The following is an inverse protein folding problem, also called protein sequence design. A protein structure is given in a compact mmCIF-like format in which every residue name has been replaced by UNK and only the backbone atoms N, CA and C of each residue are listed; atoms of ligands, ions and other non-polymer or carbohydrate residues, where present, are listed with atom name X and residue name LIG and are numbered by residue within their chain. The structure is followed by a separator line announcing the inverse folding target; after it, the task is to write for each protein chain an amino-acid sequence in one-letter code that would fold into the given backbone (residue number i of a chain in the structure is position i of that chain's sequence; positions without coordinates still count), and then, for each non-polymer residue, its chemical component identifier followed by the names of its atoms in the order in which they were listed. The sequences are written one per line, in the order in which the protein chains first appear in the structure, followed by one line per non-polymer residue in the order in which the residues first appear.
data_IF_580364993027
#
_entry.id   IF_580364993027
#
_cell.length_a   1.000
_cell.length_b   1.000
_cell.length_c   1.000
_cell.angle_alpha   90.00
_cell.angle_beta   90.00
_cell.angle_gamma   90.00
#
_symmetry.space_group_name_H-M   'P 1'
#
loop_
_entity.id
_entity.type
_entity.pdbx_description
1 polymer ?
#
# COMPACT_ATOMS: atom_id res chain seq x y z
N UNK A 1 8.23 22.24 0.69
CA UNK A 1 8.44 21.72 1.65
C UNK A 1 8.33 20.34 2.55
N UNK A 2 6.46 19.67 2.13
CA UNK A 2 6.92 18.40 2.50
C UNK A 2 7.49 17.56 1.52
N UNK A 3 7.74 17.29 0.65
CA UNK A 3 8.46 16.30 -0.11
C UNK A 3 9.73 16.41 -0.09
N UNK A 4 10.40 18.09 0.31
CA UNK A 4 11.51 18.14 1.06
C UNK A 4 11.72 17.36 2.15
N UNK A 5 11.13 17.47 3.65
CA UNK A 5 11.27 16.50 4.42
C UNK A 5 11.35 14.99 4.29
N UNK A 6 10.18 14.38 3.26
CA UNK A 6 10.37 13.14 3.25
C UNK A 6 11.78 12.57 2.62
N UNK A 7 12.28 13.37 1.75
CA UNK A 7 13.27 13.07 0.61
C UNK A 7 14.75 13.03 1.83
N UNK A 8 14.37 14.09 2.58
CA UNK A 8 15.52 14.43 3.50
C UNK A 8 15.64 13.44 5.43
N UNK A 9 14.00 13.38 5.71
CA UNK A 9 14.02 12.40 6.27
C UNK A 9 14.51 12.68 7.73
N UNK A 10 14.41 13.98 8.22
CA UNK A 10 14.61 14.51 9.16
C UNK A 10 14.42 13.25 10.86
N UNK A 11 15.12 13.45 12.02
CA UNK A 11 15.20 12.79 12.94
C UNK A 11 13.39 12.83 13.38
N UNK A 12 13.11 13.87 13.40
CA UNK A 12 11.73 13.92 14.09
C UNK A 12 10.72 13.15 13.35
N UNK A 13 10.74 13.36 11.76
CA UNK A 13 9.51 12.73 11.09
C UNK A 13 10.07 10.69 11.14
N UNK A 14 11.58 10.68 11.09
CA UNK A 14 11.58 9.47 11.31
C UNK A 14 11.29 8.44 12.47
N UNK A 15 11.26 9.76 14.07
CA UNK A 15 11.07 9.24 15.46
C UNK A 15 9.24 9.37 15.23
N UNK A 16 8.66 9.81 14.71
CA UNK A 16 6.77 10.01 14.59
C UNK A 16 6.64 8.84 13.99
N UNK A 17 7.18 8.65 12.31
CA UNK A 17 6.71 7.18 12.14
C UNK A 17 7.14 5.98 12.59
N UNK A 18 8.35 5.83 13.29
CA UNK A 18 8.56 4.84 14.10
C UNK A 18 7.75 4.69 15.27
N UNK A 19 7.05 5.28 15.83
CA UNK A 19 5.82 5.73 17.02
C UNK A 19 4.88 4.93 16.69
N UNK A 20 4.36 5.48 15.55
CA UNK A 20 3.42 5.36 14.57
C UNK A 20 3.50 3.43 13.94
N UNK A 21 4.63 3.33 13.97
CA UNK A 21 4.53 1.62 13.20
C UNK A 21 4.48 0.81 14.59
N UNK A 22 4.59 1.15 15.40
CA UNK A 22 4.20 0.28 16.66
C UNK A 22 2.52 -0.18 16.74
N UNK A 23 1.71 0.80 16.16
CA UNK A 23 0.59 0.66 16.70
C UNK A 23 0.20 0.47 15.26
N UNK A 24 0.57 0.71 13.88
CA UNK A 24 0.49 -0.01 12.78
C UNK A 24 0.44 -1.80 13.07
N UNK A 25 1.59 -1.99 13.38
CA UNK A 25 1.57 -3.90 13.92
C UNK A 25 0.71 -4.49 14.42
N UNK A 26 0.11 -3.61 15.41
CA UNK A 26 -1.21 -4.10 15.87
C UNK A 26 -2.71 -4.39 15.04
N UNK A 27 -2.69 -3.44 14.47
CA UNK A 27 -4.13 -3.31 13.26
C UNK A 27 -3.94 -4.29 12.22
N UNK A 28 -4.98 -4.08 11.56
CA UNK A 28 -5.70 -5.26 10.69
C UNK A 28 -4.63 -4.84 9.26
N UNK A 29 -4.68 -6.12 8.38
CA UNK A 29 -3.59 -6.15 7.23
C UNK A 29 -4.26 -5.02 6.44
N UNK A 30 -5.93 -4.61 6.07
CA UNK A 30 -6.50 -2.95 5.19
C UNK A 30 -6.73 -2.07 6.29
N UNK A 31 -6.55 -0.96 7.09
CA UNK A 31 -7.32 0.02 7.40
C UNK A 31 -7.27 1.27 6.80
N UNK A 32 -8.80 1.75 6.55
CA UNK A 32 -8.93 2.51 6.22
C UNK A 32 -8.61 4.20 7.16
N UNK A 33 -7.87 4.87 6.93
CA UNK A 33 -7.50 6.18 6.96
C UNK A 33 -8.24 7.38 6.64
N UNK A 34 -8.16 8.14 7.84
CA UNK A 34 -9.51 9.46 7.10
C UNK A 34 -8.84 10.56 6.54
N UNK A 35 -7.31 10.67 6.93
CA UNK A 35 -6.25 11.30 5.87
C UNK A 35 -4.92 10.88 5.59
N UNK A 36 -4.49 11.41 4.25
CA UNK A 36 -2.85 10.67 4.33
C UNK A 36 -2.32 11.10 5.49
N UNK A 37 -1.15 10.30 5.44
CA UNK A 37 -0.14 10.79 6.14
C UNK A 37 0.50 11.79 4.86
N UNK A 38 1.03 10.96 4.06
CA UNK A 38 1.75 12.13 3.20
C UNK A 38 0.99 12.88 1.92
N UNK A 39 0.61 13.83 2.13
CA UNK A 39 -0.02 14.58 1.25
C UNK A 39 0.25 14.91 0.12
N UNK A 40 1.45 15.22 -0.03
CA UNK A 40 2.07 15.46 -1.43
C UNK A 40 1.90 14.56 -2.63
N UNK A 41 2.47 13.07 -1.93
CA UNK A 41 2.20 11.98 -2.96
C UNK A 41 0.99 11.72 -3.14
N UNK A 42 -0.18 11.82 -2.47
CA UNK A 42 -1.81 11.59 -2.27
C UNK A 42 -1.96 12.32 -3.15
N UNK A 43 -1.88 14.11 -3.40
CA UNK A 43 -1.99 14.97 -4.59
C UNK A 43 -1.40 14.93 -5.80
N UNK A 44 0.03 14.01 -5.70
CA UNK A 44 0.47 14.06 -7.24
C UNK A 44 -0.59 12.62 -7.78
N UNK A 45 -0.79 11.55 -7.00
CA UNK A 45 -2.01 10.79 -7.59
C UNK A 45 -3.90 10.93 -7.94
N UNK A 46 -3.07 12.41 -8.06
CA UNK A 46 -4.88 12.73 -7.86
C UNK A 46 -5.80 12.97 -6.66
N UNK A 47 -5.51 12.42 -5.50
CA UNK A 47 -5.88 12.71 -4.37
C UNK A 47 -7.13 14.56 -4.02
N UNK A 48 -7.90 14.34 -3.67
CA UNK A 48 -8.81 15.85 -3.64
C UNK A 48 -9.14 15.20 -1.86
N UNK A 49 -9.50 16.14 -0.93
CA UNK A 49 -9.86 16.70 0.42
C UNK A 49 -11.45 16.73 0.07
N UNK A 50 -12.27 16.09 -0.66
CA UNK A 50 -13.79 15.91 -0.54
C UNK A 50 -13.99 14.31 -0.40
N UNK A 51 -15.39 14.43 -0.13
CA UNK A 51 -16.10 12.93 -0.44
C UNK A 51 -16.35 12.20 -0.96
N UNK A 52 -15.91 10.94 -1.32
CA UNK A 52 -15.71 10.32 -2.14
C UNK A 52 -14.27 9.39 -2.34
N UNK A 53 -13.31 10.38 -2.10
CA UNK A 53 -12.03 10.00 -2.22
C UNK A 53 -11.66 9.34 -0.78
N UNK A 54 -11.10 7.94 -0.40
CA UNK A 54 -10.46 7.58 0.26
C UNK A 54 -9.09 6.84 0.26
N UNK A 55 -8.78 7.02 1.36
CA UNK A 55 -7.17 6.48 1.91
C UNK A 55 -7.22 5.18 2.60
N UNK A 56 -6.56 4.23 2.01
CA UNK A 56 -6.28 3.31 2.83
C UNK A 56 -4.93 2.76 3.21
N UNK A 57 -4.64 2.24 4.50
CA UNK A 57 -3.21 1.78 4.83
C UNK A 57 -3.36 0.95 4.97
N UNK A 58 -2.51 -0.33 4.00
CA UNK A 58 -1.98 -1.10 3.22
C UNK A 58 -0.72 -1.74 3.75
N UNK A 59 -0.84 -2.97 4.52
CA UNK A 59 0.31 -3.89 4.91
C UNK A 59 1.08 -4.76 3.79
N UNK A 60 1.75 -4.61 3.34
CA UNK A 60 2.44 -6.03 2.48
C UNK A 60 3.88 -6.47 2.94
N UNK A 61 3.79 -8.21 3.09
CA UNK A 61 4.50 -9.11 3.44
C UNK A 61 6.37 -8.45 2.91
N UNK A 62 7.48 -8.40 3.31
CA UNK A 62 8.59 -8.17 2.48
C UNK A 62 9.00 -9.04 2.24
N UNK A 63 9.47 -9.59 1.41
CA UNK A 63 10.59 -11.09 0.59
C UNK A 63 10.14 -11.39 -0.88
N UNK A 64 10.45 -12.33 -1.19
CA UNK A 64 10.28 -12.92 -1.99
C UNK A 64 9.33 -14.05 -2.69
N UNK A 65 8.61 -14.35 -3.05
CA UNK A 65 7.75 -15.23 -3.51
C UNK A 65 8.34 -16.88 -3.40
N UNK A 66 7.34 -17.69 -2.57
CA UNK A 66 7.81 -19.09 -2.14
C UNK A 66 6.62 -19.76 -2.86
N UNK A 67 6.55 -20.60 -3.92
CA UNK A 67 5.66 -21.36 -4.80
C UNK A 67 4.48 -22.63 -3.34
N UNK A 68 3.76 -22.77 -3.82
CA UNK A 68 3.08 -24.00 -2.84
C UNK A 68 4.52 -25.67 -3.45
N UNK A 69 5.01 -26.55 -2.45
CA UNK A 69 5.70 -27.19 -2.95
C UNK A 69 5.00 -28.21 -3.68
N UNK A 70 5.80 -28.79 -5.14
CA UNK A 70 4.82 -29.92 -5.48
C UNK A 70 5.07 -30.76 -4.53
N UNK A 71 3.65 -32.00 -4.85
CA UNK A 71 3.14 -32.98 -4.34
C UNK A 71 3.43 -34.14 -5.07
N UNK A 72 3.80 -34.05 -6.31
CA UNK A 72 3.98 -35.16 -7.20
C UNK A 72 5.06 -34.97 -7.82
N UNK A 73 6.13 -35.75 -8.13
CA UNK A 73 7.21 -35.72 -8.92
C UNK A 73 7.19 -35.05 -10.43
N UNK A 74 8.27 -33.84 -10.39
CA UNK A 74 8.80 -33.31 -11.11
C UNK A 74 10.70 -32.82 -12.06
N UNK A 75 10.11 -32.35 -12.84
CA UNK A 75 11.83 -32.35 -13.73
C UNK A 75 12.40 -31.30 -12.69
N UNK A 76 14.19 -31.80 -12.41
CA UNK A 76 14.68 -30.51 -11.74
C UNK A 76 14.75 -28.95 -11.41
N UNK A 77 13.97 -28.54 -12.42
CA UNK A 77 14.22 -27.18 -13.03
C UNK A 77 13.13 -26.55 -12.22
N UNK A 78 11.61 -27.44 -12.24
CA UNK A 78 10.66 -27.48 -11.67
C UNK A 78 10.35 -27.69 -10.20
N UNK A 79 11.46 -28.00 -9.57
CA UNK A 79 11.06 -28.39 -8.08
C UNK A 79 11.33 -27.58 -7.08
N UNK A 80 12.21 -26.16 -7.73
CA UNK A 80 12.62 -25.25 -6.69
C UNK A 80 11.25 -24.32 -6.26
N UNK A 81 11.21 -24.27 -4.88
CA UNK A 81 10.04 -22.84 -4.63
C UNK A 81 10.64 -21.74 -3.74
N UNK A 82 11.66 -21.39 -3.50
CA UNK A 82 11.99 -20.12 -3.15
C UNK A 82 13.07 -19.40 -4.20
N UNK A 83 13.04 -18.09 -4.08
CA UNK A 83 13.92 -17.30 -4.76
C UNK A 83 13.25 -16.89 -6.32
N UNK A 84 11.90 -17.44 -6.18
CA UNK A 84 10.84 -16.93 -7.40
C UNK A 84 10.77 -15.27 -7.68
N UNK A 85 10.94 -14.81 -8.49
CA UNK A 85 10.82 -12.87 -8.59
C UNK A 85 9.22 -13.60 -9.41
N UNK A 86 8.31 -12.28 -8.64
CA UNK A 86 6.79 -11.97 -9.45
C UNK A 86 7.04 -10.97 -10.34
N UNK A 87 6.30 -10.90 -11.23
CA UNK A 87 6.44 -9.99 -12.14
C UNK A 87 5.06 -9.02 -11.79
N UNK A 88 5.44 -8.89 -10.41
CA UNK A 88 4.39 -7.97 -9.60
C UNK A 88 5.33 -6.90 -8.86
N UNK A 89 4.89 -5.54 -8.70
CA UNK A 89 5.13 -4.87 -7.36
C UNK A 89 4.74 -4.74 -6.36
N UNK A 90 5.16 -4.49 -4.74
CA UNK A 90 4.44 -4.26 -3.91
C UNK A 90 3.76 -3.09 -3.65
N UNK A 91 4.05 -2.44 -4.97
CA UNK A 91 2.41 -1.18 -4.52
C UNK A 91 1.55 -1.99 -5.15
N UNK A 92 1.65 -2.52 -6.87
CA UNK A 92 0.62 -2.87 -6.86
C UNK A 92 -0.30 -4.42 -6.14
N UNK A 93 0.48 -4.99 -5.43
CA UNK A 93 0.04 -5.98 -4.61
C UNK A 93 -0.51 -5.39 -3.32
N UNK A 94 -0.19 -3.85 -2.69
CA UNK A 94 -1.07 -2.93 -1.67
C UNK A 94 -2.36 -2.70 -2.73
N UNK A 95 -2.45 -1.84 -3.52
CA UNK A 95 -3.71 -1.84 -4.28
C UNK A 95 -4.43 -3.09 -4.37
N UNK A 96 -4.25 -4.22 -4.69
CA UNK A 96 -5.17 -6.07 -4.84
C UNK A 96 -5.40 -5.72 -3.77
N UNK A 97 -4.66 -6.05 -2.75
CA UNK A 97 -5.45 -6.29 -1.31
C UNK A 97 -6.28 -5.21 -0.90
N UNK A 98 -6.15 -4.14 -1.17
CA UNK A 98 -7.10 -2.21 -1.21
C UNK A 98 -8.03 -3.17 -1.40
N UNK A 99 -8.39 -3.25 -2.89
CA UNK A 99 -9.43 -3.38 -4.06
C UNK A 99 -10.15 -4.89 -3.38
N UNK A 100 -9.45 -5.72 -2.82
CA UNK A 100 -10.09 -7.00 -2.46
C UNK A 100 -11.05 -6.58 -1.30
N UNK A 101 -10.98 -5.74 -0.58
CA UNK A 101 -11.26 -5.83 0.31
C UNK A 101 -12.21 -4.27 -0.09
N UNK A 102 -12.15 -3.84 -0.43
CA UNK A 102 -13.13 -2.86 -1.17
C UNK A 102 -13.70 -3.17 -2.45
N UNK A 103 -14.20 -3.34 -2.77
CA UNK A 103 -14.37 -3.83 -4.66
C UNK A 103 -15.06 -2.60 -5.24
N UNK A 104 -15.69 -1.93 -4.70
CA UNK A 104 -16.47 -0.80 -5.05
C UNK A 104 -15.94 0.51 -4.88
N UNK A 105 -14.22 0.27 -5.10
CA UNK A 105 -13.39 1.61 -5.01
C UNK A 105 -12.68 1.18 -6.22
N UNK A 106 -12.23 2.47 -7.34
CA UNK A 106 -11.38 2.30 -8.35
C UNK A 106 -10.07 2.65 -7.78
N UNK A 107 -8.80 2.93 -8.29
CA UNK A 107 -7.38 2.48 -7.19
C UNK A 107 -7.37 3.97 -8.46
N UNK A 108 -6.35 4.69 -7.61
CA UNK A 108 -6.07 6.07 -8.50
C UNK A 108 -4.79 5.86 -8.07
N UNK A 109 -3.55 5.07 -7.04
CA UNK A 109 -2.73 4.42 -6.76
C UNK A 109 -2.10 4.04 -5.68
N UNK A 110 -1.05 3.56 -5.55
CA UNK A 110 -0.14 3.19 -4.05
C UNK A 110 0.92 4.62 -3.79
N UNK A 111 1.04 4.45 -2.33
CA UNK A 111 2.84 4.89 -2.14
C UNK A 111 3.67 4.57 -0.93
N UNK A 112 4.49 4.59 -0.81
CA UNK A 112 5.24 3.81 0.15
C UNK A 112 4.97 4.92 1.44
N UNK A 113 5.17 4.15 2.36
CA UNK A 113 4.79 5.40 3.75
C UNK A 113 5.98 4.80 5.05
N UNK A 114 6.03 3.53 4.82
CA UNK A 114 6.69 3.23 5.74
C UNK A 114 7.34 1.18 5.71
N UNK A 115 8.52 1.10 6.24
CA UNK A 115 8.65 0.12 6.33
C UNK A 115 10.08 -0.66 7.53
N UNK A 116 9.09 -1.51 7.53
CA UNK A 116 10.33 -2.30 8.66
C UNK A 116 11.14 -4.08 8.21
N UNK A 117 11.77 -4.56 8.95
CA UNK A 117 12.02 -6.06 8.00
C UNK A 117 11.25 -6.87 7.84
N UNK A 118 9.65 -6.59 8.47
CA UNK A 118 8.69 -8.25 8.08
C UNK A 118 7.51 -7.40 6.96
N UNK A 119 7.18 -5.88 7.19
CA UNK A 119 6.30 -5.56 6.11
C UNK A 119 6.66 -3.84 5.77
N UNK A 120 6.10 -3.77 4.68
CA UNK A 120 5.90 -2.26 4.09
C UNK A 120 4.69 -1.75 4.20
N UNK A 121 4.27 -0.51 4.37
CA UNK A 121 3.33 -0.08 4.59
C UNK A 121 3.19 1.03 3.58
N UNK A 122 1.78 0.70 2.56
CA UNK A 122 1.70 1.71 1.59
C UNK A 122 0.59 2.35 2.26
N UNK A 123 0.31 4.06 1.69
CA UNK A 123 -1.08 4.43 1.32
C UNK A 123 -1.47 4.05 -0.17
N UNK A 124 -2.51 3.94 -0.25
CA UNK A 124 -3.47 3.60 -1.53
C UNK A 124 -4.54 4.25 -1.77
N UNK A 125 -4.43 5.35 -2.95
CA UNK A 125 -5.13 6.25 -2.66
C UNK A 125 -6.98 5.48 -3.75
N UNK A 126 -7.78 5.76 -3.22
CA UNK A 126 -8.78 5.18 -4.39
C UNK A 126 -9.96 5.71 -4.36
N UNK A 127 -10.81 6.18 -4.95
CA UNK A 127 -12.01 6.99 -5.16
C UNK A 127 -13.56 5.71 -5.32
N UNK A 128 -14.37 6.65 -4.84
CA UNK A 128 -15.97 5.79 -4.53
C UNK A 128 -16.65 6.37 -6.10
N UNK A 129 -16.39 5.68 -7.40
CA UNK A 129 -16.96 6.05 -8.67
C UNK A 129 -18.39 6.63 -8.58
N UNK A 130 -19.25 6.67 -7.51
CA UNK A 130 -21.01 6.19 -7.67
C UNK A 130 -21.54 7.61 -6.11
N UNK A 131 -20.06 8.08 -5.83
CA UNK A 131 -20.05 9.08 -5.15
C UNK A 131 -20.51 10.39 -5.58
N UNK A 132 -21.65 11.10 -5.53
CA UNK A 132 -22.35 12.67 -5.95
C UNK A 132 -20.82 14.02 -6.26
N UNK A 133 -20.09 13.87 -4.93
CA UNK A 133 -18.96 14.69 -5.11
C UNK A 133 -17.68 14.55 -6.12
N UNK A 134 -18.15 13.10 -6.59
CA UNK A 134 -17.08 12.81 -7.49
C UNK A 134 -17.29 13.02 -9.18
N UNK A 135 -18.90 12.65 -9.46
CA UNK A 135 -19.15 12.91 -10.43
C UNK A 135 -19.52 13.90 -10.94
N UNK A 136 -19.82 15.08 -10.04
CA UNK A 136 -19.83 16.69 -10.34
C UNK A 136 -18.45 17.05 -10.92
N UNK A 137 -17.37 16.22 -10.78
CA UNK A 137 -16.04 17.44 -11.01
C UNK A 137 -15.67 16.34 -12.06
N UNK A 138 -16.63 15.52 -13.31
CA UNK A 138 -16.02 15.21 -14.52
C UNK A 138 -16.34 15.93 -15.89
#
# INVERSE_FOLDING_TARGET
MINKAWRERPATLVSSIRSRMVSWRKEKSVVRVDKPLRIDRARSLGYHAKPGYVVLRVRVRRGGFSKPRPRAGRRPKAIGVVRHKVNLSLEEEAVRRGLKKYPNLKPLGAYLLAADSLYKWFEVVAVDPHHPAVKLNK
#
